data_IF_818185014036
#
_entry.id   IF_818185014036
#
_cell.length_a   1.000
_cell.length_b   1.000
_cell.length_c   1.000
_cell.angle_alpha   90.00
_cell.angle_beta   90.00
_cell.angle_gamma   90.00
#
_symmetry.space_group_name_H-M   'P 1'
#
loop_
_entity.id
_entity.type
_entity.pdbx_description
1 polymer ?
#
# COMPACT_ATOMS: atom_id res chain seq x y z
N UNK A 1 29.59 -11.20 14.19
CA UNK A 1 30.09 -9.35 13.13
C UNK A 1 30.68 -10.08 11.62
N UNK A 2 29.78 -9.80 10.87
CA UNK A 2 29.72 -10.32 9.18
C UNK A 2 31.30 -9.20 8.87
N UNK A 3 32.77 -9.93 8.64
CA UNK A 3 33.38 -9.10 8.40
C UNK A 3 33.42 -8.09 7.11
N UNK A 4 34.09 -7.19 6.85
CA UNK A 4 34.42 -5.82 5.31
C UNK A 4 34.05 -6.43 4.81
N UNK A 5 33.66 -6.53 3.41
CA UNK A 5 33.74 -6.66 2.43
C UNK A 5 34.22 -5.54 1.31
N UNK A 6 34.97 -6.00 0.46
CA UNK A 6 35.62 -5.01 -0.40
C UNK A 6 34.89 -4.58 -1.51
N UNK A 7 34.62 -3.31 -1.92
CA UNK A 7 33.95 -2.68 -2.76
C UNK A 7 33.83 -3.34 -3.95
N UNK A 8 34.33 -3.81 -4.81
CA UNK A 8 34.57 -4.83 -5.78
C UNK A 8 33.37 -5.97 -6.24
N UNK A 9 32.50 -6.07 -5.06
CA UNK A 9 31.15 -6.81 -5.23
C UNK A 9 30.24 -6.08 -5.69
N UNK A 10 30.34 -5.55 -6.78
CA UNK A 10 28.68 -4.78 -7.19
C UNK A 10 27.70 -4.97 -6.81
N UNK A 11 27.32 -6.35 -6.45
CA UNK A 11 25.80 -6.82 -5.73
C UNK A 11 25.74 -6.46 -4.12
N UNK A 12 26.15 -6.33 -3.74
CA UNK A 12 26.97 -6.34 -2.24
C UNK A 12 27.01 -4.64 -2.27
N UNK A 13 27.69 -3.64 -2.74
CA UNK A 13 27.47 -2.34 -2.47
C UNK A 13 26.67 -1.98 -2.82
N UNK A 14 25.70 -2.47 -3.79
CA UNK A 14 23.94 -2.29 -4.35
C UNK A 14 23.36 -2.10 -3.07
N UNK A 15 23.28 -3.05 -2.26
CA UNK A 15 22.50 -4.15 -1.23
C UNK A 15 22.96 -3.00 0.04
N UNK A 16 23.87 -2.62 -0.12
CA UNK A 16 24.82 -1.92 0.98
C UNK A 16 24.10 -0.67 1.09
N UNK A 17 24.07 0.39 -0.09
CA UNK A 17 23.54 1.78 -1.04
C UNK A 17 21.86 1.61 -0.79
N UNK A 18 21.15 0.68 -0.96
CA UNK A 18 19.83 0.16 -0.50
C UNK A 18 19.37 0.13 0.32
N UNK A 19 20.52 0.72 1.56
CA UNK A 19 20.32 0.66 3.31
C UNK A 19 19.66 1.91 3.51
N UNK A 20 20.04 2.94 2.40
CA UNK A 20 19.16 4.13 2.60
C UNK A 20 17.95 4.66 1.73
N UNK A 21 17.32 4.84 3.21
CA UNK A 21 15.82 5.55 2.27
C UNK A 21 16.13 6.44 1.62
N UNK A 22 15.54 6.70 0.12
CA UNK A 22 15.63 8.09 -0.53
C UNK A 22 14.43 8.47 -1.21
N UNK A 23 13.89 9.37 -1.13
CA UNK A 23 12.78 10.01 -1.86
C UNK A 23 12.86 9.49 -3.55
N UNK A 24 12.12 9.38 -4.24
CA UNK A 24 11.83 9.01 -5.60
C UNK A 24 11.47 10.71 -6.28
N UNK A 25 12.57 11.01 -7.48
CA UNK A 25 12.44 11.96 -8.31
C UNK A 25 11.94 11.69 -9.67
N UNK A 26 11.24 12.61 -10.22
CA UNK A 26 12.11 12.35 -11.46
C UNK A 26 12.37 14.02 -12.35
N UNK A 27 13.46 13.76 -12.75
CA UNK A 27 14.10 14.82 -13.52
C UNK A 27 13.82 15.10 -15.02
N UNK A 28 13.03 16.21 -14.92
CA UNK A 28 13.08 16.72 -16.39
C UNK A 28 13.90 18.41 -17.09
N UNK A 29 13.79 17.98 -18.20
CA UNK A 29 14.46 19.14 -19.38
C UNK A 29 13.69 19.69 -20.46
N UNK A 30 14.25 20.44 -20.99
CA UNK A 30 14.20 20.63 -22.57
C UNK A 30 15.27 20.56 -23.28
N UNK A 31 15.30 19.57 -24.37
CA UNK A 31 16.39 19.40 -25.59
C UNK A 31 16.09 21.12 -26.25
N UNK A 32 17.42 21.30 -26.94
CA UNK A 32 17.37 22.65 -27.97
C UNK A 32 17.34 22.40 -29.12
N UNK A 33 16.49 21.14 -29.28
CA UNK A 33 15.71 20.95 -30.59
C UNK A 33 14.04 21.23 -30.09
N UNK A 34 13.69 21.01 -28.69
CA UNK A 34 12.91 21.59 -28.24
C UNK A 34 11.52 20.74 -27.46
N UNK A 35 13.05 19.25 -27.50
CA UNK A 35 12.37 17.87 -26.94
C UNK A 35 11.99 17.56 -25.56
N UNK A 36 11.30 17.53 -24.91
CA UNK A 36 10.33 17.27 -23.67
C UNK A 36 11.29 16.19 -23.14
N UNK A 37 12.44 16.30 -22.07
CA UNK A 37 13.35 15.13 -21.66
C UNK A 37 13.45 14.54 -20.11
N UNK A 38 12.99 13.60 -20.12
CA UNK A 38 12.70 13.08 -18.35
C UNK A 38 13.06 11.79 -18.35
N UNK A 39 13.83 12.00 -16.92
CA UNK A 39 13.95 10.02 -16.17
C UNK A 39 14.10 10.40 -15.17
N UNK A 40 13.54 8.98 -14.18
CA UNK A 40 13.86 8.75 -12.76
C UNK A 40 15.03 8.87 -12.27
N UNK A 41 14.84 9.35 -10.64
CA UNK A 41 16.48 9.43 -10.14
C UNK A 41 15.92 8.98 -8.82
N UNK A 42 17.13 8.71 -8.35
CA UNK A 42 17.06 8.61 -6.63
C UNK A 42 18.27 9.64 -5.67
N UNK A 43 19.28 9.52 -6.80
CA UNK A 43 20.10 11.20 -6.44
C UNK A 43 20.20 12.06 -5.91
N UNK A 44 18.80 12.39 -5.79
CA UNK A 44 18.73 13.75 -5.40
C UNK A 44 18.49 14.52 -3.97
N UNK A 45 19.46 15.68 -3.74
CA UNK A 45 19.68 15.75 -2.46
C UNK A 45 19.54 17.60 -2.05
N UNK A 46 19.57 17.89 -1.19
CA UNK A 46 19.94 19.68 -1.09
C UNK A 46 21.29 19.42 -0.82
N UNK A 47 21.89 20.97 -1.03
CA UNK A 47 23.34 21.16 -1.30
C UNK A 47 23.38 22.41 0.01
N UNK A 48 22.79 23.64 -0.27
CA UNK A 48 22.73 24.57 -0.07
C UNK A 48 21.33 25.42 0.48
N UNK A 49 21.45 25.98 1.32
CA UNK A 49 19.86 27.09 1.84
C UNK A 49 20.29 28.67 1.48
N UNK A 50 21.59 28.55 0.98
CA UNK A 50 22.19 30.45 1.17
C UNK A 50 23.59 30.29 0.20
N UNK A 51 23.35 30.51 -0.97
CA UNK A 51 22.34 30.50 -2.57
C UNK A 51 21.61 29.13 -2.43
N UNK A 52 20.46 28.91 -2.46
CA UNK A 52 19.42 28.12 -2.81
C UNK A 52 20.02 26.38 -3.69
N UNK A 53 20.62 25.88 -3.25
CA UNK A 53 21.18 24.63 -4.46
C UNK A 53 20.64 23.26 -4.01
N UNK A 54 20.67 22.31 -4.84
CA UNK A 54 20.53 21.42 -4.85
C UNK A 54 21.35 20.54 -6.03
N UNK A 55 21.07 19.19 -6.02
CA UNK A 55 21.91 18.09 -6.48
C UNK A 55 21.08 16.98 -6.76
N UNK A 56 21.53 16.41 -8.18
CA UNK A 56 21.48 14.92 -8.50
C UNK A 56 22.40 14.25 -9.57
N UNK A 57 22.46 13.13 -9.53
CA UNK A 57 23.10 12.73 -10.90
C UNK A 57 22.66 11.61 -11.72
N UNK A 58 23.57 12.00 -13.12
CA UNK A 58 23.02 10.97 -14.13
C UNK A 58 24.13 10.20 -14.59
N UNK A 59 23.77 8.52 -14.97
CA UNK A 59 24.58 8.05 -15.13
C UNK A 59 25.03 8.03 -16.87
N UNK A 60 26.73 8.15 -16.83
CA UNK A 60 27.48 8.43 -18.13
C UNK A 60 26.54 7.90 -19.60
N UNK A 61 25.76 6.51 -19.50
CA UNK A 61 25.92 5.76 -20.32
C UNK A 61 24.33 6.15 -20.87
N UNK A 62 24.00 7.15 -20.16
CA UNK A 62 22.59 7.85 -20.03
C UNK A 62 22.18 8.46 -21.60
N UNK A 63 21.69 8.02 -22.23
CA UNK A 63 20.95 8.60 -24.09
C UNK A 63 20.53 10.23 -23.31
N UNK A 64 20.26 10.73 -22.74
CA UNK A 64 19.63 12.06 -22.20
C UNK A 64 20.75 12.46 -21.55
N UNK A 65 22.14 12.47 -21.48
CA UNK A 65 22.97 13.01 -20.67
C UNK A 65 23.06 14.22 -21.70
N UNK A 66 23.77 14.07 -23.03
CA UNK A 66 23.93 15.52 -23.54
C UNK A 66 22.66 16.41 -23.51
N UNK A 67 21.33 16.03 -23.20
CA UNK A 67 20.43 16.71 -23.32
C UNK A 67 20.50 17.79 -22.11
N UNK A 68 20.44 17.18 -20.89
CA UNK A 68 20.86 17.54 -19.61
C UNK A 68 22.04 18.45 -19.44
N UNK A 69 23.05 18.36 -19.96
CA UNK A 69 24.72 19.13 -20.22
C UNK A 69 24.61 19.86 -20.79
N UNK A 70 23.70 20.16 -22.20
CA UNK A 70 23.72 21.51 -23.01
C UNK A 70 22.06 22.33 -22.29
N UNK A 71 21.44 21.72 -21.97
CA UNK A 71 20.08 21.88 -21.54
C UNK A 71 20.19 23.91 -20.61
N UNK A 72 21.28 23.35 -20.00
CA UNK A 72 21.53 24.94 -18.98
C UNK A 72 20.32 25.09 -17.90
N UNK A 73 19.32 23.89 -18.21
CA UNK A 73 18.08 24.09 -17.01
C UNK A 73 17.56 22.67 -16.16
N UNK A 74 16.92 22.43 -15.59
CA UNK A 74 16.25 20.91 -15.48
C UNK A 74 15.20 21.55 -13.98
N UNK A 75 14.47 20.65 -13.96
CA UNK A 75 12.98 20.27 -13.29
C UNK A 75 13.32 19.37 -12.13
N UNK A 76 13.66 19.44 -10.90
CA UNK A 76 13.71 18.36 -9.95
C UNK A 76 12.00 17.95 -9.38
N UNK A 77 11.34 16.78 -9.49
CA UNK A 77 9.67 16.62 -8.96
C UNK A 77 9.96 15.29 -8.02
N UNK A 78 9.75 15.97 -6.82
CA UNK A 78 9.60 14.83 -5.61
C UNK A 78 8.39 14.19 -5.99
N UNK A 79 8.37 12.82 -6.09
CA UNK A 79 7.05 12.46 -6.23
C UNK A 79 6.34 12.15 -5.53
N UNK A 80 5.27 11.97 -5.50
CA UNK A 80 4.00 12.03 -4.26
C UNK A 80 4.03 10.26 -4.42
N UNK A 81 3.64 10.02 -3.27
CA UNK A 81 3.04 8.43 -2.88
C UNK A 81 1.84 7.65 -4.14
N UNK A 82 1.47 8.67 -4.47
CA UNK A 82 0.47 8.02 -5.85
C UNK A 82 0.88 7.91 -6.86
N UNK A 83 2.42 8.57 -7.29
CA UNK A 83 3.11 8.35 -8.80
C UNK A 83 3.91 7.28 -8.67
N UNK A 84 3.82 6.18 -7.96
CA UNK A 84 5.15 5.02 -8.54
C UNK A 84 4.60 4.91 -10.13
N UNK A 85 3.66 4.39 -10.60
CA UNK A 85 3.02 4.25 -11.88
C UNK A 85 4.22 5.36 -13.08
N UNK A 86 3.88 6.59 -12.70
CA UNK A 86 4.79 7.60 -13.34
C UNK A 86 6.36 7.43 -13.42
N UNK A 87 6.69 7.10 -12.04
CA UNK A 87 8.29 6.77 -11.71
C UNK A 87 8.59 5.58 -12.47
N UNK A 88 7.95 4.30 -12.63
CA UNK A 88 8.13 3.44 -13.77
C UNK A 88 8.08 3.61 -14.81
N UNK A 89 6.99 4.69 -15.36
CA UNK A 89 7.09 4.99 -16.74
C UNK A 89 8.75 5.92 -17.12
N UNK A 90 9.17 7.05 -15.69
CA UNK A 90 9.91 7.62 -16.05
C UNK A 90 11.43 6.58 -16.27
N UNK A 91 11.31 5.86 -15.60
CA UNK A 91 12.57 5.28 -15.22
C UNK A 91 12.96 3.77 -16.93
N UNK A 92 12.01 4.02 -17.56
CA UNK A 92 12.06 3.06 -18.78
C UNK A 92 12.76 3.50 -19.80
N UNK A 93 13.82 3.18 -20.68
CA UNK A 93 14.06 3.58 -21.96
C UNK A 93 13.12 3.62 -23.01
N UNK A 94 13.66 4.88 -23.88
CA UNK A 94 13.21 4.83 -25.53
C UNK A 94 11.33 5.00 -25.51
N UNK A 95 10.92 5.40 -24.27
CA UNK A 95 9.27 5.48 -24.30
C UNK A 95 9.11 7.08 -24.51
N UNK A 96 7.80 7.21 -25.14
CA UNK A 96 7.15 8.57 -25.18
C UNK A 96 6.64 9.02 -23.90
N UNK A 97 7.31 9.62 -22.86
CA UNK A 97 7.08 9.55 -21.15
C UNK A 97 5.96 10.34 -21.62
N UNK A 98 5.62 11.67 -22.15
CA UNK A 98 4.91 12.92 -21.92
C UNK A 98 3.84 12.02 -22.91
N UNK A 99 3.82 11.56 -23.68
CA UNK A 99 2.56 11.37 -24.01
C UNK A 99 1.21 11.04 -23.16
N UNK A 100 0.13 11.66 -23.17
CA UNK A 100 -1.09 11.76 -22.60
C UNK A 100 -0.78 12.79 -21.26
N UNK A 101 0.38 13.12 -21.07
CA UNK A 101 0.03 13.75 -19.49
C UNK A 101 0.17 15.32 -19.84
N UNK A 102 -0.80 15.77 -18.86
CA UNK A 102 -0.92 17.44 -18.32
C UNK A 102 0.49 17.80 -18.65
N UNK A 103 1.07 18.20 -18.91
CA UNK A 103 2.63 19.17 -18.29
C UNK A 103 2.28 20.73 -18.86
N UNK A 104 2.73 21.34 -17.62
CA UNK A 104 3.51 22.72 -17.57
C UNK A 104 4.19 22.96 -17.73
N UNK A 105 4.30 24.54 -18.17
CA UNK A 105 6.41 25.01 -18.94
C UNK A 105 6.37 26.41 -17.40
N UNK A 106 7.64 25.60 -17.12
CA UNK A 106 8.39 26.40 -16.14
C UNK A 106 9.32 27.04 -16.56
N UNK A 107 10.59 27.56 -15.77
CA UNK A 107 11.07 28.58 -15.71
C UNK A 107 12.21 28.27 -17.16
N UNK A 108 12.35 28.81 -18.03
CA UNK A 108 12.84 28.35 -19.24
C UNK A 108 12.52 27.35 -19.91
N UNK A 109 10.90 27.29 -19.99
CA UNK A 109 10.10 26.08 -20.79
C UNK A 109 10.00 24.70 -20.37
N UNK A 110 11.27 24.35 -18.91
CA UNK A 110 11.29 23.60 -18.90
C UNK A 110 9.81 22.63 -18.59
N UNK A 111 10.26 21.32 -19.10
CA UNK A 111 8.43 20.67 -18.69
C UNK A 111 7.97 20.02 -16.94
N UNK A 112 6.64 20.69 -16.61
CA UNK A 112 6.55 20.51 -15.27
C UNK A 112 5.79 19.53 -15.22
N UNK A 113 5.80 18.08 -14.08
CA UNK A 113 5.01 17.22 -13.76
C UNK A 113 3.61 17.53 -12.84
N UNK A 114 2.11 17.36 -13.29
CA UNK A 114 1.48 17.67 -11.99
C UNK A 114 1.48 16.68 -10.80
N UNK A 115 0.98 16.92 -9.80
CA UNK A 115 0.85 15.60 -8.68
C UNK A 115 1.77 15.53 -7.83
N UNK A 116 3.27 15.99 -7.97
CA UNK A 116 4.28 15.61 -6.78
C UNK A 116 4.42 16.39 -5.77
N UNK A 117 4.95 15.92 -4.67
CA UNK A 117 4.99 16.44 -2.90
C UNK A 117 5.93 17.71 -3.26
N UNK A 118 6.83 18.02 -3.83
CA UNK A 118 7.82 19.40 -4.46
C UNK A 118 8.49 19.05 -5.78
N UNK A 119 8.65 20.49 -5.78
CA UNK A 119 9.07 20.62 -7.33
C UNK A 119 9.96 22.10 -7.21
N UNK A 120 11.58 21.62 -7.85
CA UNK A 120 12.45 23.10 -8.03
C UNK A 120 12.75 22.70 -9.12
N UNK A 121 12.55 24.30 -9.93
CA UNK A 121 13.07 24.66 -11.07
C UNK A 121 14.60 25.40 -10.93
N UNK A 122 15.54 24.76 -11.72
CA UNK A 122 16.86 24.84 -11.66
C UNK A 122 18.10 25.32 -12.84
N UNK A 123 18.14 26.40 -12.45
CA UNK A 123 19.67 26.61 -13.55
C UNK A 123 20.91 25.71 -13.03
N UNK A 124 21.51 25.43 -13.84
CA UNK A 124 22.61 24.69 -14.05
C UNK A 124 23.69 25.54 -13.27
N UNK A 125 24.25 25.08 -12.14
CA UNK A 125 24.95 26.29 -12.09
C UNK A 125 26.62 25.17 -11.89
N UNK A 126 26.36 23.82 -11.82
CA UNK A 126 27.85 23.10 -12.10
C UNK A 126 27.73 21.96 -12.50
N UNK A 127 28.58 21.24 -13.27
CA UNK A 127 28.47 20.03 -13.37
C UNK A 127 30.41 19.15 -13.20
N UNK A 128 29.94 18.04 -12.18
CA UNK A 128 30.77 17.46 -11.80
C UNK A 128 31.10 16.06 -12.04
N UNK A 129 32.97 15.65 -12.39
CA UNK A 129 32.78 14.13 -13.09
C UNK A 129 32.96 13.23 -11.60
N UNK A 130 31.69 12.54 -11.64
CA UNK A 130 31.28 11.82 -10.57
C UNK A 130 31.34 9.83 -10.80
N UNK A 131 32.53 9.42 -11.19
CA UNK A 131 32.58 8.43 -11.63
C UNK A 131 32.25 7.92 -13.00
N UNK A 132 31.28 6.70 -13.03
CA UNK A 132 30.20 6.43 -13.61
C UNK A 132 29.07 7.12 -14.14
N UNK A 133 29.01 8.11 -13.61
CA UNK A 133 28.24 9.47 -13.55
C UNK A 133 28.65 10.66 -13.67
N UNK A 134 27.51 11.92 -14.17
CA UNK A 134 27.99 13.04 -14.06
C UNK A 134 27.01 13.88 -12.90
N UNK A 135 27.52 14.60 -12.04
CA UNK A 135 26.76 15.37 -10.99
C UNK A 135 26.23 16.81 -11.50
N UNK A 136 24.62 16.31 -11.65
CA UNK A 136 24.53 18.58 -11.97
C UNK A 136 24.07 18.60 -10.59
N UNK A 137 24.59 20.11 -10.07
CA UNK A 137 24.29 21.21 -9.51
C UNK A 137 23.74 22.16 -9.90
N UNK A 138 22.53 22.51 -9.26
CA UNK A 138 21.07 23.47 -9.61
C UNK A 138 21.32 24.65 -8.63
N UNK A 139 20.98 25.92 -9.27
CA UNK A 139 21.01 26.69 -8.31
C UNK A 139 19.20 26.88 -8.60
N UNK A 140 18.28 27.07 -7.90
CA UNK A 140 17.27 26.98 -7.21
C UNK A 140 16.64 28.22 -7.36
N UNK A 141 15.84 28.84 -9.19
CA UNK A 141 15.35 30.18 -9.54
C UNK A 141 13.87 29.92 -8.74
N UNK A 142 12.95 28.97 -8.90
CA UNK A 142 11.50 28.80 -8.15
C UNK A 142 11.62 27.27 -7.54
N UNK A 143 10.29 26.82 -6.42
CA UNK A 143 9.75 25.97 -6.20
C UNK A 143 8.49 25.93 -5.92
N UNK A 144 8.15 25.05 -5.56
CA UNK A 144 6.59 24.67 -5.04
C UNK A 144 6.54 23.20 -4.05
N UNK A 145 5.64 23.51 -3.10
CA UNK A 145 5.51 22.19 -2.14
C UNK A 145 3.79 22.37 -1.85
N UNK A 146 4.12 21.23 -1.69
CA UNK A 146 2.31 20.49 -1.76
C UNK A 146 2.09 19.34 -1.06
N UNK A 147 1.09 19.65 -0.49
CA UNK A 147 0.67 18.46 0.94
C UNK A 147 0.29 17.17 0.47
N UNK A 148 1.18 16.34 0.28
CA UNK A 148 1.15 15.28 -0.57
C UNK A 148 2.23 14.38 0.19
N UNK A 149 2.06 13.03 0.74
CA UNK A 149 3.04 12.03 0.88
C UNK A 149 4.25 12.23 0.18
N UNK A 150 5.04 11.92 0.00
CA UNK A 150 6.40 11.65 -0.75
C UNK A 150 6.89 10.36 -1.13
N UNK A 151 6.36 9.53 -2.16
CA UNK A 151 6.78 8.38 -2.61
C UNK A 151 8.54 7.90 -2.34
N UNK A 152 8.69 7.32 -1.45
CA UNK A 152 10.05 6.33 -1.16
C UNK A 152 10.46 5.37 -1.31
N UNK A 153 11.68 5.15 -2.00
CA UNK A 153 12.18 4.35 -1.91
C UNK A 153 13.36 3.41 -1.25
N UNK A 154 13.06 2.16 -0.77
CA UNK A 154 14.37 1.26 0.08
C UNK A 154 14.56 0.10 -0.10
N UNK A 155 16.03 -0.19 -0.24
CA UNK A 155 16.11 -1.66 -0.44
C UNK A 155 15.78 -2.27 -1.83
N UNK A 156 15.51 -1.17 -2.86
CA UNK A 156 14.63 -1.96 -4.11
C UNK A 156 13.39 -1.55 -4.15
N UNK A 157 12.34 -1.48 -3.46
CA UNK A 157 11.17 -1.20 -3.16
C UNK A 157 10.58 0.24 -2.46
N UNK A 158 9.73 0.45 -3.35
CA UNK A 158 8.85 1.47 -2.97
C UNK A 158 8.08 1.60 -1.65
N UNK A 159 7.98 2.22 -0.84
CA UNK A 159 7.64 2.64 0.62
C UNK A 159 7.01 3.51 0.63
N UNK A 160 6.27 3.96 1.86
CA UNK A 160 5.73 4.96 2.49
C UNK A 160 6.63 5.81 3.80
N UNK A 161 6.78 7.21 3.76
CA UNK A 161 6.80 7.52 4.65
C UNK A 161 5.92 7.52 6.02
N UNK A 162 6.32 6.77 7.28
CA UNK A 162 5.40 7.05 8.52
C UNK A 162 6.46 8.17 9.22
N UNK A 163 5.65 8.54 9.85
CA UNK A 163 6.09 9.68 10.88
C UNK A 163 6.01 8.87 12.07
N UNK A 164 7.40 8.83 12.89
CA UNK A 164 7.34 8.57 14.27
C UNK A 164 6.51 9.13 15.45
N UNK A 165 5.23 8.67 15.74
CA UNK A 165 4.54 9.07 16.21
C UNK A 165 5.42 8.90 18.04
N UNK A 166 5.57 10.15 18.71
CA UNK A 166 5.98 10.07 20.02
C UNK A 166 5.22 9.02 20.82
N UNK A 167 6.52 8.20 21.18
CA UNK A 167 5.63 7.09 22.45
C UNK A 167 4.45 7.70 23.09
N UNK A 168 3.62 7.25 22.69
CA UNK A 168 2.09 7.64 24.35
C UNK A 168 2.85 7.62 25.53
N UNK A 169 2.86 9.30 26.35
CA UNK A 169 3.54 9.20 27.33
C UNK A 169 2.85 8.13 27.69
N UNK A 170 3.90 7.37 28.60
CA UNK A 170 2.99 6.02 30.34
C UNK A 170 2.20 6.96 30.63
N UNK A 171 0.68 6.94 30.53
CA UNK A 171 0.12 7.47 31.73
C UNK A 171 0.67 6.65 32.67
N UNK A 172 0.28 7.11 34.00
CA UNK A 172 0.94 6.18 35.06
C UNK A 172 0.13 5.11 35.43
N UNK A 173 0.59 3.89 35.52
CA UNK A 173 0.01 2.63 35.18
C UNK A 173 -1.18 2.29 36.41
N UNK A 174 -1.70 3.30 36.67
CA UNK A 174 -3.25 3.60 37.83
C UNK A 174 -3.97 3.83 37.27
N UNK A 175 -3.73 4.54 35.58
CA UNK A 175 -5.20 4.91 35.07
C UNK A 175 -5.15 4.16 33.12
N UNK A 176 -4.40 2.82 33.60
CA UNK A 176 -4.61 1.91 31.85
C UNK A 176 -5.69 1.50 31.79
N UNK A 177 -6.49 2.23 31.85
CA UNK A 177 -8.37 1.34 31.68
C UNK A 177 -8.32 0.53 30.37
N UNK A 178 -7.24 -0.21 29.88
CA UNK A 178 -6.91 -0.82 28.78
C UNK A 178 -7.71 -0.65 27.77
N UNK A 179 -8.11 0.58 27.49
CA UNK A 179 -8.93 1.14 26.48
C UNK A 179 -7.98 0.69 24.95
N UNK A 180 -6.69 1.38 25.52
CA UNK A 180 -5.65 1.66 24.32
C UNK A 180 -4.92 0.48 23.98
N UNK A 181 -5.21 -0.70 24.40
CA UNK A 181 -4.76 -2.07 24.39
C UNK A 181 -5.00 -2.34 22.79
N UNK A 182 -4.39 -2.96 22.07
CA UNK A 182 -4.60 -3.45 20.61
C UNK A 182 -5.86 -4.04 20.24
N UNK A 183 -5.98 -5.10 21.22
CA UNK A 183 -6.96 -6.12 21.23
C UNK A 183 -8.34 -5.22 21.31
N UNK A 184 -8.36 -4.14 22.22
CA UNK A 184 -9.68 -3.40 22.13
C UNK A 184 -10.02 -2.36 20.98
N UNK A 185 -8.84 -1.52 20.61
CA UNK A 185 -8.78 -0.46 19.32
C UNK A 185 -9.47 -1.86 18.14
N UNK A 186 -8.81 -3.17 18.07
CA UNK A 186 -9.33 -4.06 17.27
C UNK A 186 -10.69 -4.12 16.75
N UNK A 187 -11.38 -4.61 18.13
CA UNK A 187 -12.61 -4.88 18.01
C UNK A 187 -13.38 -3.07 18.35
N UNK A 188 -13.19 -2.62 18.29
CA UNK A 188 -14.30 -1.16 18.50
C UNK A 188 -13.95 -1.10 16.90
N UNK A 189 -12.59 -1.01 15.99
CA UNK A 189 -12.30 -1.02 14.99
C UNK A 189 -13.82 -1.55 14.22
N UNK A 190 -13.56 -2.72 14.46
CA UNK A 190 -14.29 -4.45 13.78
C UNK A 190 -15.78 -3.50 14.30
N UNK A 191 -16.41 -2.91 15.45
CA UNK A 191 -17.65 -3.12 15.54
C UNK A 191 -18.27 -1.62 14.80
N UNK A 192 -17.29 -0.50 15.08
CA UNK A 192 -17.63 0.84 13.77
C UNK A 192 -17.62 0.46 12.53
N UNK A 193 -16.60 -0.83 11.72
CA UNK A 193 -16.47 -1.22 10.44
C UNK A 193 -18.16 -2.09 9.93
N UNK A 194 -18.36 -2.78 11.28
CA UNK A 194 -19.25 -3.62 10.98
C UNK A 194 -20.77 -3.15 11.47
N UNK A 195 -21.20 -2.21 11.93
CA UNK A 195 -22.47 -1.62 12.32
C UNK A 195 -23.20 -1.30 10.92
N UNK A 196 -22.93 -0.76 10.26
CA UNK A 196 -24.01 -1.08 9.13
C UNK A 196 -24.43 -1.91 8.64
N UNK A 197 -23.42 -3.04 8.53
CA UNK A 197 -23.39 -3.93 7.84
C UNK A 197 -24.64 -5.29 8.78
N UNK A 198 -24.56 -5.08 10.15
CA UNK A 198 -25.41 -5.80 10.85
C UNK A 198 -26.95 -5.39 10.82
N UNK A 199 -27.13 -3.84 10.82
CA UNK A 199 -28.70 -3.56 10.39
C UNK A 199 -29.02 -4.32 8.91
N UNK A 200 -28.24 -4.61 7.97
CA UNK A 200 -28.72 -5.20 6.70
C UNK A 200 -28.68 -6.66 7.06
N UNK A 201 -28.12 -7.15 8.07
CA UNK A 201 -27.97 -8.85 8.53
C UNK A 201 -29.42 -9.28 8.97
N UNK A 202 -30.11 -8.13 10.16
CA UNK A 202 -30.85 -7.95 10.69
C UNK A 202 -32.05 -8.13 9.48
N UNK A 203 -32.73 -7.51 8.49
CA UNK A 203 -33.56 -7.42 7.56
C UNK A 203 -32.91 -8.54 6.85
N UNK A 204 -32.34 -9.22 6.39
CA UNK A 204 -32.53 -10.38 5.74
C UNK A 204 -32.61 -12.07 6.69
N UNK A 205 -32.77 -11.75 7.90
CA UNK A 205 -32.56 -12.49 9.15
C UNK A 205 -31.27 -13.11 8.99
N UNK A 206 -30.21 -12.70 9.04
CA UNK A 206 -28.95 -13.80 8.99
C UNK A 206 -28.22 -13.03 10.08
N UNK A 207 -27.31 -14.37 10.68
CA UNK A 207 -26.31 -14.28 11.45
C UNK A 207 -24.75 -13.48 11.02
N UNK A 208 -24.24 -13.12 11.63
CA UNK A 208 -22.99 -12.97 10.95
C UNK A 208 -21.94 -14.40 11.31
N UNK A 209 -22.65 -15.22 11.17
CA UNK A 209 -21.77 -16.85 11.07
C UNK A 209 -22.53 -17.34 9.32
N UNK A 210 -23.88 -17.03 9.34
CA UNK A 210 -24.61 -17.12 7.61
C UNK A 210 -23.91 -16.32 6.93
N UNK A 211 -23.26 -15.23 7.23
CA UNK A 211 -22.67 -14.17 6.23
C UNK A 211 -21.56 -14.71 5.74
N UNK A 212 -21.15 -15.20 6.56
CA UNK A 212 -19.71 -15.33 6.49
C UNK A 212 -19.73 -16.94 5.48
N UNK A 213 -20.85 -18.09 5.69
CA UNK A 213 -21.25 -19.32 5.09
C UNK A 213 -21.48 -18.54 3.20
N UNK A 214 -22.28 -17.16 3.49
CA UNK A 214 -22.83 -17.39 2.10
C UNK A 214 -21.71 -16.41 0.99
N UNK A 215 -20.65 -16.22 1.95
CA UNK A 215 -19.55 -15.66 1.57
C UNK A 215 -18.44 -16.61 1.05
N UNK A 216 -18.20 -17.81 1.74
CA UNK A 216 -17.30 -18.76 1.22
C UNK A 216 -18.11 -19.96 -0.15
N UNK A 217 -19.95 -19.55 -0.29
CA UNK A 217 -20.43 -20.26 -1.24
C UNK A 217 -20.00 -19.53 -1.95
N UNK A 218 -19.92 -18.14 -2.17
CA UNK A 218 -19.98 -17.06 -3.07
C UNK A 218 -18.22 -17.25 -4.12
N UNK A 219 -17.37 -18.25 -3.37
CA UNK A 219 -16.58 -17.67 -3.90
C UNK A 219 -16.44 -19.37 -4.19
N UNK A 220 -16.86 -20.29 -3.98
CA UNK A 220 -16.59 -22.49 -4.06
C UNK A 220 -18.05 -22.92 -3.65
N UNK A 221 -18.38 -23.07 -4.96
CA UNK A 221 -20.09 -23.44 -4.87
C UNK A 221 -20.19 -24.46 -5.50
N UNK A 222 -20.86 -26.12 -5.02
CA UNK A 222 -21.22 -26.56 -3.58
C UNK A 222 -19.81 -26.57 -2.82
N UNK A 223 -19.97 -26.29 -1.13
CA UNK A 223 -19.00 -26.78 -0.51
C UNK A 223 -19.64 -27.84 0.69
N UNK A 224 -19.17 -28.39 1.33
CA UNK A 224 -19.54 -29.41 2.30
C UNK A 224 -19.65 -28.53 3.73
N UNK A 225 -20.57 -29.04 4.82
CA UNK A 225 -20.29 -28.54 6.10
C UNK A 225 -18.79 -28.59 6.83
N UNK A 226 -17.90 -29.74 6.80
CA UNK A 226 -17.04 -29.96 6.92
C UNK A 226 -15.66 -29.12 6.01
N UNK A 227 -16.12 -28.76 5.06
CA UNK A 227 -15.34 -27.38 4.07
C UNK A 227 -15.43 -26.04 4.71
N UNK A 228 -16.95 -25.59 4.80
CA UNK A 228 -17.57 -24.57 5.56
C UNK A 228 -16.85 -24.36 7.05
N UNK A 229 -17.33 -26.05 7.93
CA UNK A 229 -16.50 -25.50 9.25
C UNK A 229 -14.96 -25.27 9.46
N UNK A 230 -14.35 -25.96 8.51
CA UNK A 230 -12.62 -25.47 8.53
C UNK A 230 -12.74 -23.84 7.97
N UNK A 231 -13.44 -23.29 7.37
CA UNK A 231 -13.01 -21.94 6.90
C UNK A 231 -13.68 -21.29 7.81
N UNK A 232 -14.68 -21.35 8.68
CA UNK A 232 -15.19 -20.83 9.92
C UNK A 232 -14.42 -21.20 10.66
N UNK A 233 -13.86 -22.36 11.18
CA UNK A 233 -12.51 -22.20 12.25
C UNK A 233 -11.90 -20.85 12.25
N UNK A 234 -11.19 -20.36 11.16
CA UNK A 234 -10.29 -19.84 10.89
C UNK A 234 -10.46 -18.11 12.30
N UNK A 235 -11.90 -18.09 11.79
CA UNK A 235 -12.72 -17.08 12.53
C UNK A 235 -13.34 -17.34 14.01
N UNK A 236 -12.38 -18.49 14.52
CA UNK A 236 -12.82 -18.88 16.00
C UNK A 236 -14.76 -19.10 15.58
N UNK A 237 -14.91 -19.65 14.88
CA UNK A 237 -16.67 -20.46 14.74
C UNK A 237 -16.96 -21.43 13.97
N UNK A 238 -17.79 -21.83 14.11
CA UNK A 238 -18.26 -23.40 13.65
C UNK A 238 -19.45 -23.19 12.64
N UNK A 239 -19.62 -24.30 11.68
CA UNK A 239 -20.91 -24.70 10.78
C UNK A 239 -21.32 -25.74 11.43
N UNK A 240 -22.48 -25.31 11.54
CA UNK A 240 -23.40 -26.58 12.06
C UNK A 240 -24.71 -26.69 11.42
N UNK A 241 -25.19 -28.08 11.58
CA UNK A 241 -26.66 -28.20 10.81
C UNK A 241 -27.58 -27.19 11.20
N UNK A 242 -28.06 -26.76 12.48
CA UNK A 242 -28.93 -25.47 12.70
C UNK A 242 -28.38 -24.49 11.63
N UNK A 243 -27.46 -23.74 11.68
CA UNK A 243 -27.10 -23.15 10.87
C UNK A 243 -27.45 -23.09 9.76
N UNK A 244 -26.94 -24.08 8.75
CA UNK A 244 -27.27 -24.65 7.37
C UNK A 244 -29.27 -24.43 7.62
N UNK A 245 -29.61 -25.49 8.32
CA UNK A 245 -30.98 -25.30 8.13
C UNK A 245 -31.57 -23.89 8.45
N UNK A 246 -31.09 -23.32 9.63
CA UNK A 246 -31.63 -21.28 9.65
C UNK A 246 -31.40 -21.08 7.90
N UNK A 247 -30.48 -21.13 7.38
CA UNK A 247 -30.63 -20.47 6.06
C UNK A 247 -31.30 -21.05 5.12
N UNK A 248 -31.41 -22.27 4.67
CA UNK A 248 -32.32 -23.38 4.04
C UNK A 248 -33.81 -22.27 4.55
N UNK A 249 -34.29 -22.52 5.37
CA UNK A 249 -35.39 -22.00 5.54
C UNK A 249 -36.09 -20.52 4.96
N UNK A 250 -34.79 -19.89 5.50
CA UNK A 250 -35.02 -18.06 4.85
C UNK A 250 -34.68 -18.30 2.91
N UNK A 251 -34.44 -19.56 2.27
CA UNK A 251 -34.24 -19.87 0.87
C UNK A 251 -32.87 -19.24 0.53
N UNK A 252 -31.77 -19.49 1.40
CA UNK A 252 -30.67 -18.90 1.10
C UNK A 252 -29.60 -20.31 0.59
N UNK A 253 -29.96 -21.23 0.86
CA UNK A 253 -29.10 -21.75 0.09
C UNK A 253 -30.06 -23.17 0.22
N UNK A 254 -29.24 -24.19 -0.74
CA UNK A 254 -29.84 -25.43 -0.81
C UNK A 254 -29.29 -26.57 0.40
N UNK A 255 -29.57 -27.12 0.84
CA UNK A 255 -29.22 -28.36 1.48
C UNK A 255 -29.33 -29.52 1.07
N UNK A 256 -28.65 -30.54 1.44
CA UNK A 256 -28.87 -31.75 0.27
C UNK A 256 -27.49 -32.93 0.82
N UNK A 257 -28.41 -34.17 1.56
CA UNK A 257 -27.88 -34.85 2.10
C UNK A 257 -28.42 -35.29 3.81
N UNK A 258 -27.74 -36.04 4.28
CA UNK A 258 -28.30 -36.24 5.51
C UNK A 258 -27.27 -35.46 6.82
N UNK A 259 -27.64 -35.70 7.79
CA UNK A 259 -26.91 -34.37 9.02
C UNK A 259 -25.14 -34.97 9.26
N UNK A 260 -24.46 -35.12 8.21
CA UNK A 260 -23.00 -35.58 8.51
C UNK A 260 -21.87 -34.62 7.51
N UNK A 261 -20.93 -34.91 7.98
CA UNK A 261 -20.01 -34.08 7.30
C UNK A 261 -19.78 -33.80 5.95
N UNK A 262 -20.36 -34.64 5.04
CA UNK A 262 -20.49 -34.15 4.20
C UNK A 262 -21.70 -34.00 2.74
N UNK A 263 -22.62 -33.67 3.90
CA UNK A 263 -23.69 -32.68 3.31
C UNK A 263 -23.58 -31.54 2.85
N UNK A 264 -24.03 -31.62 1.41
CA UNK A 264 -23.67 -30.49 0.90
C UNK A 264 -24.34 -29.11 0.45
N UNK A 265 -24.26 -28.14 0.78
CA UNK A 265 -24.82 -26.71 0.88
C UNK A 265 -24.09 -26.01 -0.68
N UNK A 266 -25.00 -25.21 -1.20
CA UNK A 266 -25.11 -24.64 -2.55
C UNK A 266 -25.96 -23.25 -1.81
N UNK A 267 -25.55 -22.33 -2.97
CA UNK A 267 -26.67 -21.09 -3.15
C UNK A 267 -27.40 -20.99 -3.95
N UNK A 268 -28.74 -20.58 -3.34
CA UNK A 268 -30.13 -20.30 -4.31
C UNK A 268 -29.72 -19.12 -4.92
N UNK A 269 -30.70 -18.65 -6.39
CA UNK A 269 -30.78 -17.64 -6.56
C UNK A 269 -31.17 -16.26 -5.24
N UNK A 270 -32.00 -16.29 -4.73
CA UNK A 270 -32.28 -15.27 -3.64
C UNK A 270 -31.01 -15.06 -2.75
N UNK A 271 -30.10 -16.24 -2.41
CA UNK A 271 -29.26 -16.30 -1.61
C UNK A 271 -27.85 -15.48 -2.44
N UNK A 272 -27.69 -15.99 -3.84
CA UNK A 272 -26.55 -15.32 -4.37
C UNK A 272 -26.91 -13.98 -4.05
N UNK A 273 -28.14 -13.21 -4.36
CA UNK A 273 -28.53 -11.85 -4.28
C UNK A 273 -28.86 -11.07 -3.45
N UNK A 274 -29.05 -11.54 -2.17
CA UNK A 274 -28.41 -11.37 -0.53
C UNK A 274 -26.47 -11.29 -0.54
N UNK A 275 -26.17 -12.02 -0.61
CA UNK A 275 -24.63 -12.21 -0.83
C UNK A 275 -23.92 -11.14 -2.02
N UNK A 276 -24.54 -10.82 -3.14
CA UNK A 276 -24.23 -9.42 -3.38
C UNK A 276 -24.19 -8.12 -2.82
N UNK A 277 -25.05 -8.23 -2.69
CA UNK A 277 -26.07 -7.07 -1.59
C UNK A 277 -24.98 -6.76 -0.41
N UNK A 278 -25.06 -7.45 0.48
CA UNK A 278 -23.95 -7.35 1.57
C UNK A 278 -22.71 -7.05 1.19
N UNK A 279 -22.48 -7.73 0.20
CA UNK A 279 -20.86 -7.86 -0.19
C UNK A 279 -20.48 -6.20 -0.49
N UNK A 280 -21.41 -5.83 -1.10
CA UNK A 280 -21.64 -3.84 -1.40
C UNK A 280 -21.44 -3.13 -0.41
N UNK A 281 -22.73 -3.52 0.06
CA UNK A 281 -22.79 -2.43 1.78
C UNK A 281 -21.28 -2.53 2.88
N UNK A 282 -20.46 -3.99 2.84
CA UNK A 282 -19.41 -4.11 3.47
C UNK A 282 -18.25 -3.13 2.40
N UNK A 283 -18.33 -3.09 1.47
CA UNK A 283 -17.22 -3.07 0.33
C UNK A 283 -17.50 -0.78 0.54
N UNK A 284 -18.75 -0.53 0.83
CA UNK A 284 -18.51 0.85 1.07
C UNK A 284 -18.33 1.24 2.23
N UNK A 285 -18.63 0.58 3.27
CA UNK A 285 -18.20 0.66 4.71
C UNK A 285 -16.78 0.73 4.93
N UNK A 286 -16.00 -0.26 4.16
CA UNK A 286 -14.74 -0.27 3.95
C UNK A 286 -13.82 0.99 3.01
N UNK A 287 -14.44 1.63 1.97
CA UNK A 287 -14.38 2.55 1.46
C UNK A 287 -14.75 4.07 1.84
N UNK A 288 -15.25 4.14 3.09
CA UNK A 288 -15.27 5.05 4.50
C UNK A 288 -14.22 5.29 4.81
N UNK A 289 -14.03 4.26 5.49
CA UNK A 289 -12.81 4.07 6.36
C UNK A 289 -11.03 4.69 5.43
N UNK A 290 -11.44 4.01 4.19
CA UNK A 290 -9.89 4.30 3.26
C UNK A 290 -10.05 5.54 3.04
N UNK A 291 -11.32 6.59 2.85
CA UNK A 291 -11.33 7.71 3.07
C UNK A 291 -11.10 8.55 4.37
N UNK A 292 -10.97 8.18 5.40
CA UNK A 292 -11.37 8.44 6.74
C UNK A 292 -9.60 8.67 7.10
N UNK A 293 -8.86 7.24 6.86
CA UNK A 293 -7.48 7.14 7.21
C UNK A 293 -6.54 7.86 6.23
N UNK A 294 -7.28 8.06 4.79
CA UNK A 294 -6.10 7.87 4.05
C UNK A 294 -5.28 6.87 3.24
N UNK A 295 -4.86 6.82 2.45
CA UNK A 295 -3.97 5.89 0.90
C UNK A 295 -3.09 5.59 2.01
N UNK A 296 -2.21 5.67 2.64
CA UNK A 296 -0.89 5.40 3.32
C UNK A 296 -1.39 4.62 4.84
N UNK A 297 -2.54 5.05 5.57
CA UNK A 297 -2.79 4.15 6.71
C UNK A 297 -3.50 3.29 6.68
N UNK A 298 -4.55 3.03 5.90
CA UNK A 298 -5.28 2.21 5.07
C UNK A 298 -4.24 0.80 4.73
N UNK A 299 -2.89 1.42 4.05
CA UNK A 299 -2.34 0.07 3.33
C UNK A 299 -1.23 -0.07 4.53
N UNK A 300 -0.85 0.45 5.79
CA UNK A 300 -0.14 0.04 6.71
C UNK A 300 -0.94 -0.99 7.54
N UNK A 301 -2.03 -0.42 7.59
CA UNK A 301 -3.24 -1.39 8.87
C UNK A 301 -3.37 -2.71 8.04
N UNK A 302 -4.06 -2.41 6.80
CA UNK A 302 -3.58 -3.56 6.24
C UNK A 302 -2.59 -4.71 5.92
N UNK A 303 -1.23 -4.08 5.80
CA UNK A 303 0.05 -5.39 5.91
C UNK A 303 0.30 -5.28 7.20
N UNK A 304 -0.35 -4.74 8.14
CA UNK A 304 0.33 -4.98 9.37
C UNK A 304 -1.05 -6.49 10.25
N UNK A 305 -2.47 -6.27 10.03
CA UNK A 305 -3.09 -7.48 9.77
C UNK A 305 -3.04 -8.74 8.97
N UNK A 306 -2.42 -8.16 8.12
CA UNK A 306 -2.15 -9.58 6.98
C UNK A 306 -0.66 -10.50 7.80
N UNK A 307 0.49 -9.54 8.62
CA UNK A 307 1.03 -10.46 8.83
C UNK A 307 0.52 -11.31 10.31
N UNK A 308 -0.39 -10.45 11.18
CA UNK A 308 -0.66 -11.16 12.37
C UNK A 308 -1.63 -11.97 12.01
N UNK A 309 -2.31 -12.21 11.15
CA UNK A 309 -3.48 -13.33 10.58
C UNK A 309 -2.45 -14.22 9.75
N UNK A 310 -1.15 -14.00 8.91
CA UNK A 310 -0.49 -14.70 8.53
C UNK A 310 0.19 -16.00 9.29
N UNK A 311 0.72 -15.60 10.70
CA UNK A 311 1.65 -15.74 11.59
C UNK A 311 1.14 -17.49 12.52
N UNK A 312 -0.41 -16.95 11.76
CA UNK A 312 -0.95 -18.74 13.21
C UNK A 312 -1.42 -19.74 11.99
N UNK A 313 -1.43 -19.94 10.28
CA UNK A 313 -0.78 -20.70 9.88
C UNK A 313 -0.42 -21.94 10.50
N UNK A 314 0.71 -21.91 11.11
CA UNK A 314 1.68 -23.32 11.81
C UNK A 314 0.29 -24.37 12.61
N UNK A 315 -1.10 -24.24 12.53
CA UNK A 315 -1.92 -25.65 12.93
C UNK A 315 -2.41 -25.24 14.31
N UNK A 316 -3.45 -25.71 14.41
CA UNK A 316 -4.64 -25.86 15.59
C UNK A 316 -4.18 -25.62 16.76
N UNK A 317 -4.15 -24.80 17.42
CA UNK A 317 -3.70 -24.61 18.91
C UNK A 317 -4.74 -25.95 19.43
N UNK A 318 -4.06 -26.90 20.18
CA UNK A 318 -4.31 -27.66 20.59
C UNK A 318 -5.67 -27.25 22.00
N UNK A 319 -6.61 -27.87 21.68
CA UNK A 319 -7.70 -27.80 22.76
C UNK A 319 -7.11 -27.90 24.26
N UNK A 320 -7.29 -27.22 25.40
CA UNK A 320 -6.70 -27.32 26.62
C UNK A 320 -8.17 -28.78 27.07
N UNK A 321 -7.26 -30.22 26.92
CA UNK A 321 -7.79 -31.33 27.47
C UNK A 321 -8.28 -31.03 28.79
N UNK A 322 -9.47 -30.99 28.90
CA UNK A 322 -10.24 -30.95 30.33
C UNK A 322 -9.71 -32.51 31.07
N UNK A 323 -9.46 -31.99 31.73
CA UNK A 323 -9.17 -32.94 32.49
C UNK A 323 -10.04 -33.44 33.37
N UNK A 324 -11.10 -34.27 33.39
CA UNK A 324 -12.02 -35.10 34.16
C UNK A 324 -10.87 -35.06 35.62
N UNK A 325 -11.57 -34.79 36.84
CA UNK A 325 -11.33 -35.26 38.44
C UNK A 325 -12.89 -35.49 38.39
N UNK A 326 -12.86 -37.53 38.46
CA UNK A 326 -13.62 -37.98 39.20
C UNK A 326 -13.61 -37.80 40.80
#
# INVERSE_FOLDING_TARGET
MKSPVAPDDARQFRRALGSFATGVTIVTTRSLAGDDIGLTANSFNSVSLEPPMVLWSLSKKARSLPCFAESGRFAVHILSSAQEELSVLFARAGANKFEGLQIERGVGDVPLLPGCSARFECRTAFQYDGGDHVIFVGAVEAFAHFDRQPLIFHAGRYAFAVEKSAPPQAAPAENATGEDFLIHLLRRAHSQLYASLSVDLDRHGLSEDGWFVLGFLGKEDPLTLAQLDRLLWRYGRRATYDLLASLAANGLVHVSGADDPYTRVSLTENGRGVMLELAAHAKAAESRAERELGFVDIQLVRQALTRLVQGDDDGPVSAPQRTGHE
#
